data_IF_197316843271
#
_entry.id   IF_197316843271
#
_cell.length_a   1.000
_cell.length_b   1.000
_cell.length_c   1.000
_cell.angle_alpha   90.00
_cell.angle_beta   90.00
_cell.angle_gamma   90.00
#
_symmetry.space_group_name_H-M   'P 1'
#
loop_
_entity.id
_entity.type
_entity.pdbx_description
1 polymer ?
#
# COMPACT_ATOMS: atom_id res chain seq x y z
N UNK A 1 -17.12 48.94 26.57
CA UNK A 1 -17.18 47.67 26.33
C UNK A 1 -15.87 46.54 26.52
N UNK A 2 -15.41 46.14 27.84
CA UNK A 2 -13.98 45.65 28.42
C UNK A 2 -14.38 44.42 27.60
N UNK A 3 -13.22 44.26 27.01
CA UNK A 3 -13.01 42.14 26.65
C UNK A 3 -11.97 41.66 27.44
N UNK A 4 -12.95 40.50 27.95
CA UNK A 4 -12.41 39.56 29.27
C UNK A 4 -10.66 39.16 28.68
N UNK A 5 -9.72 39.25 29.51
CA UNK A 5 -8.24 38.79 29.49
C UNK A 5 -8.59 37.47 30.10
N UNK A 6 -8.38 36.77 29.00
CA UNK A 6 -7.78 35.07 28.95
C UNK A 6 -7.02 35.18 29.46
N UNK A 7 -6.47 34.39 31.14
CA UNK A 7 -5.47 33.93 31.74
C UNK A 7 -5.44 32.61 31.04
N UNK A 8 -3.93 32.53 30.30
CA UNK A 8 -3.70 31.29 30.17
C UNK A 8 -2.47 30.83 30.97
N UNK A 9 -2.83 29.87 31.84
CA UNK A 9 -2.87 28.95 32.90
C UNK A 9 -1.38 28.02 32.19
N UNK A 10 0.02 27.83 32.74
CA UNK A 10 1.00 27.15 32.41
C UNK A 10 0.67 26.15 33.05
N UNK A 11 1.37 25.62 32.21
CA UNK A 11 1.16 23.55 32.69
C UNK A 11 2.40 23.73 33.64
N UNK A 12 1.70 22.70 34.66
CA UNK A 12 2.83 22.58 35.73
C UNK A 12 4.02 21.62 34.99
N UNK A 13 5.14 21.63 35.83
CA UNK A 13 6.79 20.55 35.10
C UNK A 13 6.35 19.09 36.08
N UNK A 14 6.67 18.13 35.37
CA UNK A 14 6.39 16.95 36.10
C UNK A 14 7.71 17.15 36.96
N UNK A 15 6.92 16.36 37.93
CA UNK A 15 8.21 16.07 39.38
C UNK A 15 8.92 14.80 38.71
N UNK A 16 10.14 14.94 40.23
CA UNK A 16 11.08 13.60 39.36
C UNK A 16 10.79 12.45 40.55
N UNK A 17 10.19 11.34 39.76
CA UNK A 17 9.94 9.96 40.83
C UNK A 17 9.79 9.02 40.08
N UNK A 18 10.25 7.83 40.00
CA UNK A 18 11.41 6.74 41.04
C UNK A 18 11.87 5.65 40.09
N UNK A 19 12.97 5.72 40.13
CA UNK A 19 13.99 4.68 39.37
C UNK A 19 13.24 3.11 39.66
N UNK A 20 12.68 2.65 39.23
CA UNK A 20 12.79 0.90 39.13
C UNK A 20 13.64 0.18 39.28
N UNK A 21 13.92 -0.93 40.12
CA UNK A 21 14.82 -1.59 40.29
C UNK A 21 15.64 -2.78 38.71
N UNK A 22 16.70 -2.47 37.96
CA UNK A 22 16.78 -3.30 37.15
C UNK A 22 16.23 -4.79 37.26
N UNK A 23 15.34 -5.22 36.48
CA UNK A 23 14.86 -6.28 36.24
C UNK A 23 15.86 -7.14 36.20
N UNK A 24 15.51 -8.74 36.02
CA UNK A 24 16.86 -9.78 36.02
C UNK A 24 17.23 -9.55 34.32
N UNK A 25 18.07 -9.28 34.20
CA UNK A 25 19.41 -9.60 32.91
C UNK A 25 18.23 -11.06 32.19
N UNK A 26 17.36 -11.15 31.29
CA UNK A 26 17.56 -12.19 30.71
C UNK A 26 18.64 -13.05 30.14
N UNK A 27 18.81 -14.05 30.41
CA UNK A 27 20.59 -14.73 30.28
C UNK A 27 20.22 -14.58 28.44
N UNK A 28 21.25 -13.95 28.05
CA UNK A 28 22.04 -14.30 26.78
C UNK A 28 22.52 -15.89 26.54
N UNK A 29 21.88 -16.52 25.79
CA UNK A 29 22.28 -17.62 25.21
C UNK A 29 23.10 -17.11 24.56
N UNK A 30 24.67 -16.79 24.36
CA UNK A 30 25.40 -16.70 23.48
C UNK A 30 26.06 -18.18 23.43
N UNK A 31 25.14 -18.97 22.64
CA UNK A 31 25.40 -20.45 22.53
C UNK A 31 25.79 -20.14 21.17
N UNK A 32 27.34 -19.71 20.71
CA UNK A 32 28.02 -19.85 19.35
C UNK A 32 27.61 -21.26 18.87
N UNK A 33 27.19 -21.85 19.13
CA UNK A 33 26.80 -23.31 18.78
C UNK A 33 27.66 -23.44 16.77
N UNK A 34 29.05 -24.15 17.22
CA UNK A 34 29.30 -24.40 15.78
C UNK A 34 27.89 -24.92 15.35
N UNK A 35 27.76 -24.99 13.92
CA UNK A 35 26.92 -25.28 13.39
C UNK A 35 26.50 -26.57 13.10
N UNK A 36 25.69 -27.47 13.89
CA UNK A 36 25.93 -28.83 13.73
C UNK A 36 24.64 -29.08 12.89
N UNK A 37 24.44 -29.68 11.63
CA UNK A 37 23.23 -29.84 10.82
C UNK A 37 22.24 -30.60 12.03
N UNK A 38 21.41 -29.79 11.87
CA UNK A 38 20.15 -30.75 13.17
C UNK A 38 18.88 -30.85 12.20
N UNK A 39 17.85 -31.34 12.75
CA UNK A 39 16.89 -31.30 12.23
C UNK A 39 15.91 -30.19 12.54
N UNK A 40 15.11 -29.39 11.29
CA UNK A 40 14.28 -28.58 12.25
C UNK A 40 12.89 -29.02 12.73
N UNK A 41 12.34 -28.82 13.29
CA UNK A 41 10.57 -29.16 13.87
C UNK A 41 9.74 -29.60 12.89
N UNK A 42 10.41 -29.65 11.72
CA UNK A 42 9.28 -30.24 10.88
C UNK A 42 10.22 -31.64 9.95
N UNK A 43 11.14 -31.72 10.66
CA UNK A 43 12.05 -33.31 10.46
C UNK A 43 13.18 -33.17 8.72
N UNK A 44 13.39 -31.90 8.27
CA UNK A 44 13.89 -31.63 7.20
C UNK A 44 15.77 -31.14 7.99
N UNK A 45 16.69 -30.84 6.68
CA UNK A 45 17.97 -30.69 7.42
C UNK A 45 17.40 -28.83 7.44
N UNK A 46 18.43 -28.45 8.68
CA UNK A 46 18.39 -27.31 8.85
C UNK A 46 19.48 -26.74 9.91
N UNK A 47 20.32 -25.45 9.01
CA UNK A 47 21.80 -24.79 9.89
C UNK A 47 21.10 -23.87 9.24
N UNK A 48 20.94 -22.99 10.42
CA UNK A 48 20.63 -21.33 9.85
C UNK A 48 21.60 -20.42 10.86
N UNK A 49 22.26 -20.95 11.49
CA UNK A 49 22.76 -20.56 12.71
C UNK A 49 22.18 -19.39 13.62
N UNK A 50 21.10 -19.64 13.77
CA UNK A 50 20.45 -18.66 14.92
C UNK A 50 19.55 -17.50 14.01
N UNK A 51 20.06 -17.22 12.63
CA UNK A 51 19.11 -15.94 11.85
C UNK A 51 17.68 -15.84 12.04
N UNK A 52 17.21 -16.87 12.41
CA UNK A 52 15.28 -16.56 11.97
C UNK A 52 14.81 -16.54 13.42
N UNK A 53 15.59 -16.91 14.75
CA UNK A 53 15.59 -16.59 15.80
C UNK A 53 15.65 -14.78 15.90
N UNK A 54 16.34 -14.66 15.68
CA UNK A 54 17.42 -13.22 15.50
C UNK A 54 17.00 -12.22 15.08
N UNK A 55 16.17 -12.53 13.76
CA UNK A 55 14.73 -11.40 12.95
C UNK A 55 13.45 -11.92 13.97
N UNK A 56 13.08 -13.06 14.18
CA UNK A 56 12.20 -12.80 15.20
C UNK A 56 12.34 -11.65 16.46
N UNK A 57 13.71 -11.78 17.17
CA UNK A 57 14.00 -11.11 18.40
C UNK A 57 13.78 -9.42 17.68
N UNK A 58 14.28 -8.85 16.42
CA UNK A 58 14.00 -7.70 15.82
C UNK A 58 12.85 -7.11 16.09
N UNK A 59 11.90 -8.12 15.18
CA UNK A 59 10.80 -8.05 15.29
C UNK A 59 9.93 -7.82 16.29
N UNK A 60 10.14 -8.37 17.51
CA UNK A 60 9.52 -8.11 18.99
C UNK A 60 10.01 -7.09 19.14
N UNK A 61 11.43 -5.92 18.95
CA UNK A 61 11.93 -5.14 19.92
C UNK A 61 11.29 -3.92 18.76
N UNK A 62 11.25 -4.05 17.79
CA UNK A 62 10.75 -2.75 16.96
C UNK A 62 8.97 -2.34 17.13
N UNK A 63 8.35 -3.74 17.61
CA UNK A 63 6.89 -3.81 17.99
C UNK A 63 6.82 -2.77 19.73
N UNK A 64 7.88 -3.29 20.65
CA UNK A 64 8.14 -2.72 21.77
C UNK A 64 8.49 -1.19 21.27
N UNK A 65 8.87 -0.77 20.59
CA UNK A 65 9.56 0.36 20.34
C UNK A 65 8.71 1.50 19.65
N UNK A 66 7.71 0.78 18.80
CA UNK A 66 6.45 0.99 17.71
C UNK A 66 5.49 1.82 18.82
N UNK A 67 5.11 0.37 19.70
CA UNK A 67 4.52 0.79 20.85
C UNK A 67 4.33 1.93 21.71
N UNK A 68 5.76 2.44 21.94
CA UNK A 68 6.29 3.54 22.33
C UNK A 68 6.61 5.04 21.70
N UNK A 69 5.77 4.69 20.57
CA UNK A 69 5.85 6.06 19.61
C UNK A 69 7.70 6.39 19.43
N UNK A 70 8.06 5.28 18.81
CA UNK A 70 9.91 5.40 18.76
C UNK A 70 9.70 5.19 17.31
N UNK A 71 9.43 5.59 16.40
CA UNK A 71 8.97 5.12 14.90
C UNK A 71 10.43 5.12 14.44
N UNK A 72 11.72 5.73 14.64
CA UNK A 72 12.53 5.98 13.66
C UNK A 72 13.41 4.85 14.25
N UNK A 73 13.53 4.44 15.71
CA UNK A 73 13.91 2.87 16.46
C UNK A 73 13.28 1.53 15.72
N UNK A 74 11.64 2.03 15.66
CA UNK A 74 10.79 0.34 15.26
C UNK A 74 11.12 0.28 13.92
N UNK A 75 11.59 1.72 12.84
CA UNK A 75 11.66 1.08 11.51
C UNK A 75 13.44 0.42 11.71
N UNK A 76 14.71 0.49 12.66
CA UNK A 76 15.90 0.07 12.20
C UNK A 76 15.67 -1.29 12.64
N UNK A 77 15.00 -1.67 14.00
CA UNK A 77 14.46 -2.84 14.17
C UNK A 77 14.34 -3.47 12.91
N UNK A 78 12.99 -3.34 12.45
CA UNK A 78 12.34 -4.00 11.77
C UNK A 78 13.43 -4.62 9.96
N UNK A 79 14.18 -2.93 9.80
CA UNK A 79 15.34 -3.60 8.80
C UNK A 79 16.70 -4.71 9.12
N UNK A 80 16.47 -4.29 10.54
CA UNK A 80 17.62 -5.12 10.77
C UNK A 80 17.06 -6.79 10.74
N UNK A 81 16.34 -7.21 11.10
CA UNK A 81 15.23 -8.12 11.26
C UNK A 81 15.14 -8.82 9.78
N UNK A 82 14.97 -7.97 8.66
CA UNK A 82 14.88 -7.96 6.67
C UNK A 82 16.46 -8.59 6.68
N UNK A 83 17.18 -7.80 6.92
CA UNK A 83 18.71 -7.86 6.53
C UNK A 83 19.09 -9.55 6.99
N UNK A 84 18.71 -9.48 7.83
CA UNK A 84 18.97 -11.17 8.39
C UNK A 84 18.40 -12.55 7.44
N UNK A 85 17.21 -12.17 7.29
CA UNK A 85 16.01 -12.98 6.65
C UNK A 85 16.49 -13.09 4.68
N UNK A 86 17.54 -11.70 4.47
CA UNK A 86 18.17 -11.59 3.35
C UNK A 86 19.46 -12.63 3.28
N UNK A 87 20.19 -12.25 4.01
CA UNK A 87 21.28 -13.27 4.63
C UNK A 87 21.13 -14.74 4.60
N UNK A 88 20.12 -15.27 5.36
CA UNK A 88 19.99 -16.56 5.18
C UNK A 88 19.11 -16.65 3.25
N UNK A 89 18.68 -15.87 2.91
CA UNK A 89 18.40 -16.32 1.41
C UNK A 89 19.27 -16.64 0.52
N UNK A 90 20.61 -16.04 0.79
CA UNK A 90 21.63 -15.42 -0.09
C UNK A 90 23.00 -16.54 0.43
N UNK A 91 23.64 -17.00 1.17
CA UNK A 91 24.29 -17.81 2.34
C UNK A 91 23.98 -19.26 1.50
N UNK A 92 24.51 -19.83 0.99
CA UNK A 92 24.62 -20.84 0.56
C UNK A 92 25.09 -22.21 1.76
N UNK A 93 25.54 -21.83 2.51
CA UNK A 93 26.04 -22.58 3.71
C UNK A 93 24.65 -22.63 4.70
N UNK A 94 23.96 -21.85 4.63
CA UNK A 94 22.45 -21.64 5.30
C UNK A 94 20.94 -22.75 4.46
N UNK A 95 21.12 -23.91 5.42
CA UNK A 95 20.44 -24.92 4.60
C UNK A 95 19.13 -24.92 5.78
N UNK A 96 18.02 -24.85 4.74
CA UNK A 96 16.50 -24.51 5.46
C UNK A 96 15.49 -24.99 4.52
N UNK A 97 14.94 -26.09 5.41
CA UNK A 97 13.67 -26.99 5.04
C UNK A 97 12.70 -25.73 4.24
N UNK A 98 11.92 -26.58 3.09
CA UNK A 98 10.35 -25.84 2.39
C UNK A 98 9.62 -25.40 3.62
N UNK A 99 9.25 -26.01 4.83
CA UNK A 99 8.35 -25.18 5.71
C UNK A 99 9.01 -24.16 6.46
N UNK A 100 10.04 -24.22 7.23
CA UNK A 100 10.88 -23.02 7.77
C UNK A 100 10.74 -22.21 6.60
N UNK A 101 11.37 -22.18 5.43
CA UNK A 101 11.85 -21.24 4.50
C UNK A 101 10.34 -20.43 4.03
N UNK A 102 9.04 -21.14 4.10
CA UNK A 102 7.92 -20.18 4.17
C UNK A 102 7.21 -19.24 5.27
N UNK A 103 7.99 -19.97 6.88
CA UNK A 103 7.75 -19.30 7.61
C UNK A 103 8.60 -17.70 7.46
N UNK A 104 9.79 -18.14 7.23
CA UNK A 104 10.79 -16.96 6.65
C UNK A 104 10.39 -15.88 5.75
N UNK A 105 9.33 -16.15 5.10
CA UNK A 105 8.76 -15.50 3.79
C UNK A 105 7.65 -15.12 4.87
N UNK A 106 6.32 -15.54 5.36
CA UNK A 106 6.03 -15.00 6.30
C UNK A 106 6.16 -13.97 7.63
N UNK A 107 7.34 -13.76 8.19
CA UNK A 107 7.99 -13.62 8.90
C UNK A 107 8.55 -11.44 8.26
N UNK A 108 9.05 -12.24 6.95
CA UNK A 108 9.35 -10.96 5.85
C UNK A 108 7.91 -10.06 6.26
N UNK A 109 7.37 -10.38 5.38
CA UNK A 109 6.00 -9.96 5.04
C UNK A 109 5.38 -9.08 6.39
N UNK A 110 5.39 -9.96 7.50
CA UNK A 110 5.08 -9.11 8.54
C UNK A 110 6.23 -8.02 9.16
N UNK A 111 7.30 -7.73 9.12
CA UNK A 111 8.12 -6.51 8.89
C UNK A 111 7.66 -5.77 8.15
N UNK A 112 7.52 -6.14 6.92
CA UNK A 112 7.23 -5.37 5.68
C UNK A 112 5.42 -4.20 6.83
N UNK A 113 4.84 -5.61 7.07
CA UNK A 113 3.89 -5.03 7.38
C UNK A 113 3.98 -4.01 8.79
N UNK A 114 4.89 -4.17 9.34
CA UNK A 114 5.17 -2.97 10.66
C UNK A 114 5.45 -2.08 10.29
N UNK A 115 6.77 -2.12 9.26
CA UNK A 115 7.34 -1.09 8.76
C UNK A 115 5.90 -0.05 8.16
N UNK A 116 5.19 -0.68 7.17
CA UNK A 116 4.24 0.08 7.06
C UNK A 116 3.23 1.30 7.30
N UNK A 117 3.39 0.08 8.64
CA UNK A 117 2.50 1.01 9.85
C UNK A 117 3.40 2.48 10.49
N UNK A 118 4.63 2.11 10.79
CA UNK A 118 5.42 3.09 11.07
C UNK A 118 5.21 4.82 10.07
N UNK A 119 5.78 4.49 8.51
CA UNK A 119 5.45 5.25 7.59
C UNK A 119 4.20 5.90 7.62
N UNK A 120 2.75 5.28 7.74
CA UNK A 120 1.68 5.41 8.23
C UNK A 120 1.85 6.75 9.59
N UNK A 121 2.36 6.00 10.45
CA UNK A 121 2.07 7.22 11.95
C UNK A 121 3.20 8.46 11.21
N UNK A 122 4.83 8.27 10.73
CA UNK A 122 5.12 9.20 10.18
C UNK A 122 5.05 10.01 9.13
N UNK A 123 3.74 9.73 8.94
CA UNK A 123 2.85 10.49 7.14
C UNK A 123 4.09 10.27 5.81
N UNK A 124 4.87 9.26 6.09
CA UNK A 124 5.76 9.35 4.93
C UNK A 124 5.27 8.18 3.98
N UNK A 125 4.00 8.62 3.21
CA UNK A 125 2.58 8.24 2.63
C UNK A 125 3.33 7.09 1.38
N UNK A 126 4.32 7.40 1.08
CA UNK A 126 5.04 6.71 -0.07
C UNK A 126 5.81 5.83 0.28
N UNK A 127 6.55 5.80 1.03
CA UNK A 127 7.09 4.84 1.87
C UNK A 127 5.81 3.59 2.62
N UNK A 128 5.41 4.08 3.12
CA UNK A 128 3.95 2.79 3.73
C UNK A 128 3.64 2.31 2.36
N UNK A 129 3.21 2.70 1.25
CA UNK A 129 2.72 2.07 -0.04
C UNK A 129 3.55 1.24 -0.60
N UNK A 130 4.75 1.44 -0.54
CA UNK A 130 5.73 0.95 -0.85
C UNK A 130 5.96 -0.05 0.43
N UNK A 131 6.23 -0.57 1.35
CA UNK A 131 6.28 -1.31 2.49
C UNK A 131 4.97 -2.40 2.54
N UNK A 132 4.00 -1.67 2.16
CA UNK A 132 2.43 -2.64 2.23
C UNK A 132 2.19 -3.57 0.92
N UNK A 133 3.10 -2.96 -0.04
CA UNK A 133 3.03 -3.83 -1.43
C UNK A 133 4.13 -4.61 -1.09
N UNK A 134 5.57 -4.48 -0.45
CA UNK A 134 6.22 -5.53 -0.22
C UNK A 134 5.70 -6.31 0.73
N UNK A 135 5.10 -6.52 1.67
CA UNK A 135 4.30 -7.10 2.64
C UNK A 135 3.60 -8.41 1.86
N UNK A 136 2.70 -7.70 0.38
CA UNK A 136 2.07 -8.51 -0.49
C UNK A 136 2.86 -9.36 -0.73
N UNK A 137 3.73 -8.79 -1.61
CA UNK A 137 5.00 -9.71 -2.51
C UNK A 137 5.30 -11.28 -1.85
N UNK A 138 5.73 -11.30 -0.27
CA UNK A 138 6.76 -12.03 0.27
C UNK A 138 8.08 -12.21 -0.27
N UNK A 139 8.40 -12.70 -1.41
CA UNK A 139 9.13 -12.64 -1.90
C UNK A 139 9.38 -11.44 -3.09
N UNK A 140 10.58 -11.01 -3.25
CA UNK A 140 11.38 -10.46 -4.49
C UNK A 140 12.14 -11.21 -4.82
N UNK A 141 11.84 -11.74 -6.51
CA UNK A 141 12.07 -12.60 -6.85
C UNK A 141 13.68 -12.75 -7.28
N UNK A 142 14.02 -11.25 -7.38
CA UNK A 142 15.38 -10.83 -7.35
C UNK A 142 16.27 -11.19 -5.89
N UNK A 143 15.52 -11.26 -4.73
CA UNK A 143 16.71 -11.73 -3.76
C UNK A 143 16.74 -12.87 -2.94
N UNK A 144 15.62 -13.76 -3.75
CA UNK A 144 15.44 -15.61 -3.40
C UNK A 144 15.65 -16.20 -4.36
N UNK A 145 16.83 -15.64 -5.61
CA UNK A 145 17.01 -16.26 -6.98
C UNK A 145 18.49 -17.31 -6.56
N UNK A 146 19.14 -17.49 -5.49
CA UNK A 146 20.11 -18.30 -5.24
C UNK A 146 19.90 -19.51 -4.63
N UNK A 147 18.66 -19.85 -3.82
CA UNK A 147 18.37 -20.83 -2.71
C UNK A 147 17.62 -22.01 -3.36
N UNK A 148 17.07 -21.64 -4.25
CA UNK A 148 16.05 -22.71 -4.72
C UNK A 148 15.94 -22.70 -5.84
N UNK A 149 16.41 -23.18 -7.59
CA UNK A 149 16.36 -23.44 -9.18
C UNK A 149 14.73 -24.36 -9.37
N UNK A 150 14.41 -24.73 -8.42
CA UNK A 150 13.09 -25.19 -8.31
C UNK A 150 12.11 -24.24 -8.01
N UNK A 151 11.89 -22.96 -7.49
CA UNK A 151 11.18 -22.15 -7.34
C UNK A 151 10.97 -21.29 -8.69
N UNK A 152 11.92 -21.39 -9.13
CA UNK A 152 11.89 -20.48 -11.02
C UNK A 152 11.47 -20.29 -11.92
N UNK A 153 11.12 -21.74 -12.04
CA UNK A 153 10.98 -22.39 -13.42
C UNK A 153 9.38 -22.06 -14.13
N UNK A 154 8.47 -20.79 -13.37
CA UNK A 154 7.22 -20.71 -13.93
C UNK A 154 7.25 -19.31 -14.08
N UNK A 155 7.85 -18.63 -13.13
CA UNK A 155 7.06 -17.16 -12.78
C UNK A 155 7.38 -15.65 -13.96
N UNK A 156 5.85 -15.63 -14.92
CA UNK A 156 5.61 -14.84 -15.61
C UNK A 156 5.92 -13.49 -14.92
N UNK A 157 6.71 -12.31 -15.22
CA UNK A 157 6.41 -11.15 -15.03
C UNK A 157 5.27 -10.43 -14.84
N UNK A 158 4.57 -10.59 -13.84
CA UNK A 158 2.82 -9.42 -13.67
C UNK A 158 3.50 -8.09 -13.44
N UNK A 159 2.24 -7.07 -13.86
CA UNK A 159 2.41 -5.90 -12.94
C UNK A 159 1.61 -5.50 -12.04
N UNK A 160 0.77 -6.52 -11.37
CA UNK A 160 0.44 -6.68 -10.44
C UNK A 160 1.33 -7.37 -9.29
N UNK A 161 1.13 -6.93 -8.23
CA UNK A 161 2.17 -7.94 -7.68
C UNK A 161 1.58 -8.73 -6.63
N UNK A 162 1.67 -10.10 -7.67
CA UNK A 162 1.39 -11.49 -6.87
C UNK A 162 1.55 -11.59 -5.46
N UNK A 163 0.56 -11.50 -5.27
CA UNK A 163 0.26 -11.63 -3.82
C UNK A 163 0.43 -13.10 -3.71
N UNK A 164 1.48 -13.12 -2.33
CA UNK A 164 1.90 -14.70 -1.54
C UNK A 164 0.65 -15.27 -1.34
N UNK A 165 0.25 -16.45 -1.57
CA UNK A 165 -0.67 -17.55 -1.19
C UNK A 165 -0.50 -17.59 0.03
N UNK A 166 0.58 -17.82 0.52
CA UNK A 166 1.14 -18.09 1.96
C UNK A 166 0.68 -17.22 3.20
N UNK A 167 0.33 -16.07 2.70
CA UNK A 167 -0.54 -15.07 3.74
C UNK A 167 -1.43 -15.14 4.12
N UNK A 168 -1.55 -15.44 5.52
CA UNK A 168 -3.15 -15.04 5.85
C UNK A 168 -4.17 -13.84 5.59
N UNK A 169 -5.43 -13.81 5.06
CA UNK A 169 -6.36 -13.27 4.75
C UNK A 169 -5.85 -12.21 5.39
N UNK A 170 -5.77 -11.88 6.90
CA UNK A 170 -6.36 -10.94 7.57
C UNK A 170 -4.55 -9.69 7.37
N UNK A 171 -3.61 -10.55 6.81
CA UNK A 171 -2.45 -9.84 6.33
C UNK A 171 -2.27 -8.83 5.18
N UNK A 172 -3.02 -9.45 4.36
CA UNK A 172 -3.37 -9.24 3.13
C UNK A 172 -4.21 -8.27 3.06
N UNK A 173 -5.54 -8.29 4.23
CA UNK A 173 -6.16 -7.00 4.26
C UNK A 173 -5.52 -6.17 4.41
N UNK A 174 -4.86 -6.02 5.93
CA UNK A 174 -4.46 -4.97 6.53
C UNK A 174 -2.88 -4.41 5.51
N UNK A 175 -2.72 -4.99 4.82
CA UNK A 175 -1.68 -4.23 4.12
C UNK A 175 -2.02 -4.10 2.57
N UNK A 176 -3.51 -4.07 2.14
CA UNK A 176 -4.05 -3.44 0.95
C UNK A 176 -4.90 -2.28 1.88
N UNK A 177 -5.29 -2.56 2.53
CA UNK A 177 -5.88 -1.39 3.58
C UNK A 177 -5.10 0.23 3.50
N UNK A 178 -3.55 -0.52 4.17
CA UNK A 178 -2.62 0.30 4.37
C UNK A 178 -2.39 0.85 2.71
N UNK A 179 -1.88 0.46 1.96
CA UNK A 179 -2.07 0.61 0.29
C UNK A 179 -3.38 1.96 0.03
N UNK A 180 -4.59 1.46 0.45
CA UNK A 180 -5.47 2.45 0.55
C UNK A 180 -5.33 3.57 0.80
N UNK A 181 -5.05 3.38 2.25
CA UNK A 181 -5.14 5.15 3.18
C UNK A 181 -3.45 5.55 2.63
N UNK A 182 -2.85 5.24 1.99
CA UNK A 182 -1.21 5.71 1.42
C UNK A 182 -1.67 6.51 0.04
N UNK A 183 -2.56 5.69 -0.46
CA UNK A 183 -2.80 6.25 -2.14
C UNK A 183 -3.81 7.26 -1.99
N UNK A 184 -4.72 7.18 -1.15
CA UNK A 184 -6.04 8.55 -0.73
C UNK A 184 -5.41 9.51 0.07
N UNK A 185 -4.38 9.86 0.37
CA UNK A 185 -3.13 10.90 1.31
C UNK A 185 -2.35 11.46 -0.29
N UNK A 186 -1.90 10.02 -0.74
CA UNK A 186 -1.49 11.36 -2.39
C UNK A 186 -2.23 11.87 -3.09
N UNK A 187 -3.31 11.73 -3.36
CA UNK A 187 -4.69 12.00 -4.27
C UNK A 187 -4.74 11.26 -5.50
N UNK A 188 -4.00 9.95 -5.06
CA UNK A 188 -4.52 8.42 -6.31
C UNK A 188 -5.31 7.91 -5.82
N UNK A 189 -6.49 8.87 -5.77
CA UNK A 189 -8.31 7.88 -5.26
C UNK A 189 -8.47 6.88 -6.04
N UNK A 190 -8.71 6.90 -7.43
CA UNK A 190 -8.96 5.34 -8.15
C UNK A 190 -8.03 4.27 -7.67
N UNK A 191 -6.40 4.60 -7.40
CA UNK A 191 -5.98 3.23 -6.74
C UNK A 191 -6.08 3.16 -5.53
N UNK A 192 -6.68 3.93 -4.53
CA UNK A 192 -6.73 3.69 -3.16
C UNK A 192 -8.10 3.22 -3.35
N UNK A 193 -9.49 3.35 -4.15
CA UNK A 193 -10.68 2.37 -4.07
C UNK A 193 -10.13 1.16 -4.65
N UNK A 194 -9.35 1.02 -5.86
CA UNK A 194 -9.17 -0.58 -5.68
C UNK A 194 -8.30 -1.22 -5.03
N UNK A 195 -7.36 -0.67 -4.27
CA UNK A 195 -6.78 -1.46 -2.83
C UNK A 195 -7.53 -1.55 -1.51
N UNK A 196 -9.00 -0.58 -1.04
CA UNK A 196 -9.79 -0.89 -0.47
C UNK A 196 -10.45 -1.98 -0.90
N UNK A 197 -10.81 -2.55 -2.10
CA UNK A 197 -11.83 -3.41 -3.06
C UNK A 197 -11.42 -4.74 -2.35
N UNK A 198 -9.85 -4.85 -2.58
CA UNK A 198 -9.12 -5.74 -2.62
C UNK A 198 -9.14 -6.08 -0.89
N UNK A 199 -9.00 -4.97 -0.11
CA UNK A 199 -8.99 -4.88 1.01
C UNK A 199 -10.34 -5.61 1.65
N UNK A 200 -11.55 -5.32 1.53
CA UNK A 200 -12.39 -6.14 2.10
C UNK A 200 -13.10 -7.12 1.08
N UNK A 201 -12.45 -7.92 0.24
CA UNK A 201 -12.39 -9.36 -0.05
C UNK A 201 -11.07 -9.93 0.29
N UNK A 202 -10.67 -9.62 1.21
CA UNK A 202 -9.35 -10.35 2.02
C UNK A 202 -9.99 -9.79 3.64
N UNK A 203 -11.03 -9.79 4.05
CA UNK A 203 -11.20 -9.36 4.98
C UNK A 203 -12.17 -10.21 6.31
N UNK A 204 -11.22 -10.70 6.93
CA UNK A 204 -12.55 -11.80 7.70
C UNK A 204 -12.65 -11.14 9.03
N UNK A 205 -12.27 -10.10 9.43
CA UNK A 205 -12.53 -9.38 10.85
C UNK A 205 -13.67 -8.47 10.29
N UNK A 206 -14.46 -8.75 11.01
CA UNK A 206 -15.33 -7.09 10.90
C UNK A 206 -15.43 -6.32 11.22
N UNK A 207 -14.37 -6.12 12.24
CA UNK A 207 -13.93 -4.69 12.98
C UNK A 207 -12.90 -3.77 11.40
N UNK A 208 -12.32 -4.73 10.97
CA UNK A 208 -11.14 -4.42 9.77
C UNK A 208 -12.63 -3.85 8.64
N UNK A 209 -13.23 -4.72 8.69
CA UNK A 209 -14.45 -4.41 7.14
C UNK A 209 -15.22 -2.93 7.74
N UNK A 210 -15.51 -2.95 8.67
CA UNK A 210 -16.32 -1.85 9.14
C UNK A 210 -15.34 -0.35 8.94
N UNK A 211 -13.96 -0.34 9.24
CA UNK A 211 -13.19 0.56 8.61
C UNK A 211 -12.77 0.44 7.38
N UNK A 212 -12.77 -0.52 6.82
CA UNK A 212 -12.04 -0.22 5.17
C UNK A 212 -13.35 0.54 4.43
N UNK A 213 -14.51 -0.29 4.62
CA UNK A 213 -15.68 0.23 4.33
C UNK A 213 -15.75 1.84 4.82
N UNK A 214 -15.89 2.27 5.33
CA UNK A 214 -15.72 4.00 5.87
C UNK A 214 -14.92 4.11 5.46
N UNK A 215 -13.16 3.97 5.03
CA UNK A 215 -12.51 4.20 4.53
C UNK A 215 -12.73 4.91 2.98
N UNK A 216 -13.88 3.89 2.24
CA UNK A 216 -14.18 3.57 1.07
C UNK A 216 -14.87 4.63 0.88
N UNK A 217 -15.56 5.05 1.72
CA UNK A 217 -16.62 6.15 1.31
C UNK A 217 -16.02 7.30 1.47
N UNK A 218 -14.99 7.65 2.45
CA UNK A 218 -14.11 8.72 2.22
C UNK A 218 -13.89 9.01 1.11
N UNK A 219 -12.97 8.08 0.63
CA UNK A 219 -12.11 8.13 -0.87
C UNK A 219 -13.06 8.23 -1.80
N UNK A 220 -14.19 7.68 -2.01
CA UNK A 220 -15.69 8.40 -3.26
C UNK A 220 -15.62 9.73 -2.98
N UNK A 221 -15.79 10.45 -1.83
CA UNK A 221 -15.91 11.55 -1.30
C UNK A 221 -15.12 12.39 -1.61
N UNK A 222 -13.93 12.27 -1.62
CA UNK A 222 -12.01 12.71 -1.54
C UNK A 222 -12.39 13.13 -2.91
N UNK A 223 -12.55 11.94 -4.27
CA UNK A 223 -12.38 11.99 -5.58
C UNK A 223 -13.20 12.81 -6.17
N UNK A 224 -14.47 12.78 -5.64
CA UNK A 224 -15.87 13.77 -6.24
C UNK A 224 -15.41 15.13 -6.16
N UNK A 225 -15.04 15.19 -4.51
CA UNK A 225 -14.52 16.85 -4.36
C UNK A 225 -13.67 16.81 -5.24
N UNK A 226 -12.35 16.02 -5.76
CA UNK A 226 -11.10 16.56 -6.61
C UNK A 226 -11.78 16.96 -8.21
N UNK A 227 -12.30 16.10 -8.27
CA UNK A 227 -13.10 16.01 -9.73
C UNK A 227 -14.01 17.47 -9.98
N UNK A 228 -14.89 17.74 -9.04
CA UNK A 228 -15.69 19.04 -9.10
C UNK A 228 -14.78 20.39 -8.97
N UNK A 229 -13.46 20.18 -8.28
CA UNK A 229 -12.40 21.20 -8.00
C UNK A 229 -11.67 21.35 -8.94
N UNK A 230 -11.13 20.04 -9.89
CA UNK A 230 -10.69 20.66 -11.22
C UNK A 230 -11.47 20.84 -12.35
N UNK A 231 -13.08 20.59 -12.58
CA UNK A 231 -13.94 21.21 -13.51
C UNK A 231 -14.29 22.96 -13.11
N UNK A 232 -14.05 22.87 -12.25
CA UNK A 232 -14.49 24.31 -11.78
C UNK A 232 -12.69 25.42 -12.17
N UNK A 233 -11.42 24.43 -11.78
CA UNK A 233 -10.03 25.19 -12.40
C UNK A 233 -10.33 25.28 -14.14
N UNK A 234 -11.16 24.78 -15.03
CA UNK A 234 -11.54 24.19 -16.27
C UNK A 234 -12.40 25.52 -16.48
N UNK A 235 -13.44 25.39 -15.97
CA UNK A 235 -14.63 26.42 -15.96
C UNK A 235 -14.42 27.34 -16.61
N UNK A 236 -14.50 28.08 -18.18
CA UNK A 236 -14.23 29.00 -18.66
C UNK A 236 -13.48 28.84 -19.22
N UNK A 237 -11.98 27.77 -18.65
CA UNK A 237 -10.73 27.81 -19.73
C UNK A 237 -11.53 27.41 -21.18
N UNK A 238 -12.32 26.88 -21.79
CA UNK A 238 -12.58 26.08 -22.78
C UNK A 238 -12.87 27.65 -23.73
N UNK A 239 -14.02 27.82 -22.64
CA UNK A 239 -14.42 29.70 -23.66
C UNK A 239 -13.65 30.97 -23.57
N UNK A 240 -12.31 30.93 -22.83
CA UNK A 240 -11.05 31.46 -23.05
C UNK A 240 -10.65 31.13 -24.46
N UNK A 241 -10.58 29.44 -24.61
CA UNK A 241 -9.79 29.11 -25.85
C UNK A 241 -10.51 29.55 -27.35
N UNK A 242 -11.76 29.65 -27.11
CA UNK A 242 -12.66 30.22 -27.84
C UNK A 242 -12.47 31.79 -28.15
N UNK A 243 -12.59 32.23 -27.44
CA UNK A 243 -12.96 33.66 -27.81
C UNK A 243 -10.99 34.35 -27.79
N UNK A 244 -10.27 33.34 -26.91
CA UNK A 244 -9.15 34.62 -27.19
C UNK A 244 -8.29 33.85 -29.04
N UNK A 245 -8.92 33.52 -29.98
CA UNK A 245 -8.59 32.94 -30.80
C UNK A 245 -7.14 31.54 -30.90
N UNK A 246 -7.01 30.62 -29.78
CA UNK A 246 -5.72 29.99 -29.38
C UNK A 246 -4.94 29.85 -30.82
N UNK A 247 -3.43 30.46 -30.98
CA UNK A 247 -3.14 30.06 -31.94
C UNK A 247 -2.94 28.92 -32.26
N UNK A 248 -2.66 27.95 -31.40
CA UNK A 248 -2.70 26.26 -32.12
C UNK A 248 -3.36 26.04 -32.78
N UNK A 249 -4.33 26.19 -32.85
CA UNK A 249 -5.99 25.56 -33.50
C UNK A 249 -6.10 26.10 -34.97
N UNK A 250 -5.40 27.36 -35.12
CA UNK A 250 -5.31 28.32 -36.46
C UNK A 250 -4.49 28.03 -37.84
N UNK A 251 -3.17 27.17 -37.47
CA UNK A 251 -2.70 26.50 -38.91
C UNK A 251 -2.62 26.01 -39.64
N UNK A 252 -3.01 24.65 -38.82
CA UNK A 252 -2.70 23.66 -40.14
C UNK A 252 -4.33 22.90 -40.42
N UNK A 253 -5.38 23.45 -39.82
CA UNK A 253 -6.85 22.56 -39.89
C UNK A 253 -7.63 23.95 -40.76
N UNK A 254 -6.96 24.93 -41.31
CA UNK A 254 -7.31 25.37 -42.09
C UNK A 254 -6.38 25.04 -43.83
N UNK A 255 -6.11 23.94 -43.48
CA UNK A 255 -5.36 23.58 -45.08
C UNK A 255 -6.63 22.27 -45.90
N UNK A 256 -7.24 21.98 -45.11
CA UNK A 256 -8.42 20.99 -45.14
C UNK A 256 -9.71 21.60 -45.41
N UNK A 257 -10.66 22.93 -45.26
CA UNK A 257 -11.59 23.30 -45.25
C UNK A 257 -12.65 22.74 -45.15
N UNK A 258 -12.85 21.33 -44.22
CA UNK A 258 -13.84 20.45 -44.28
C UNK A 258 -14.56 20.26 -42.43
N UNK A 259 -13.62 21.13 -41.23
CA UNK A 259 -13.59 20.42 -40.17
C UNK A 259 -14.57 21.37 -39.12
N UNK A 260 -14.23 22.82 -39.30
CA UNK A 260 -15.35 23.81 -38.81
C UNK A 260 -16.20 23.73 -38.89
N UNK A 261 -17.09 23.55 -39.57
CA UNK A 261 -18.24 22.85 -39.98
C UNK A 261 -19.31 21.84 -38.86
N UNK A 262 -18.41 20.52 -38.83
CA UNK A 262 -18.46 20.39 -37.79
C UNK A 262 -18.08 20.48 -36.03
N UNK A 263 -17.63 21.37 -35.60
CA UNK A 263 -17.37 21.47 -34.22
C UNK A 263 -18.23 22.15 -34.15
N UNK A 264 -18.96 22.95 -34.30
CA UNK A 264 -19.59 23.95 -34.18
C UNK A 264 -21.53 23.09 -33.87
N UNK A 265 -21.11 22.50 -34.46
CA UNK A 265 -22.40 21.77 -34.40
C UNK A 265 -22.44 20.64 -33.12
N UNK A 266 -21.58 20.08 -32.73
CA UNK A 266 -21.20 18.91 -32.13
C UNK A 266 -21.39 19.55 -30.38
N UNK A 267 -22.43 18.59 -29.61
CA UNK A 267 -23.03 18.46 -28.43
C UNK A 267 -21.67 18.47 -27.64
N UNK A 268 -21.36 19.44 -25.91
CA UNK A 268 -20.41 18.92 -25.05
C UNK A 268 -19.89 17.88 -25.10
N UNK A 269 -20.65 16.52 -24.39
CA UNK A 269 -20.15 15.56 -24.36
C UNK A 269 -19.01 15.00 -25.76
N UNK A 270 -19.63 15.16 -27.19
CA UNK A 270 -18.98 15.03 -28.56
C UNK A 270 -17.98 15.32 -28.36
N UNK A 271 -17.78 16.83 -28.27
CA UNK A 271 -16.40 17.79 -28.54
C UNK A 271 -15.83 16.70 -27.07
N UNK A 272 -15.93 16.46 -25.86
CA UNK A 272 -15.30 16.26 -25.30
C UNK A 272 -14.61 14.81 -25.80
N UNK A 273 -15.33 13.57 -26.31
CA UNK A 273 -14.95 12.26 -27.16
C UNK A 273 -13.78 12.81 -28.24
N UNK A 274 -14.34 14.03 -28.92
CA UNK A 274 -13.31 14.41 -30.44
C UNK A 274 -12.11 14.59 -29.69
N UNK A 275 -11.92 15.36 -28.28
CA UNK A 275 -10.76 15.79 -27.80
C UNK A 275 -10.06 14.86 -27.10
N UNK A 276 -10.45 13.90 -26.62
CA UNK A 276 -10.03 12.26 -26.37
C UNK A 276 -9.68 11.84 -27.11
N UNK A 277 -10.12 11.44 -28.25
CA UNK A 277 -10.00 10.70 -29.40
C UNK A 277 -8.76 11.52 -30.12
N UNK A 278 -8.24 12.81 -30.34
CA UNK A 278 -7.13 13.66 -30.61
C UNK A 278 -5.90 13.20 -29.44
N UNK A 279 -6.12 13.29 -28.15
CA UNK A 279 -4.88 13.39 -27.09
C UNK A 279 -4.65 11.87 -27.30
N UNK A 280 -5.34 10.99 -27.75
CA UNK A 280 -4.94 9.67 -27.78
C UNK A 280 -4.00 9.53 -29.21
N UNK A 281 -3.85 9.92 -30.02
CA UNK A 281 -3.55 9.67 -31.00
C UNK A 281 -1.98 10.48 -31.75
N UNK A 282 -1.43 10.86 -30.95
CA UNK A 282 0.25 11.05 -31.60
C UNK A 282 1.36 11.79 -30.38
N UNK A 283 2.44 11.08 -29.68
CA UNK A 283 3.14 11.89 -29.56
C UNK A 283 3.53 12.71 -27.70
N UNK A 284 3.84 11.38 -26.52
CA UNK A 284 4.51 11.23 -25.98
C UNK A 284 4.29 10.17 -24.83
N UNK A 285 4.39 8.87 -25.15
CA UNK A 285 3.49 7.61 -24.31
C UNK A 285 4.16 7.96 -22.91
N UNK A 286 3.63 8.05 -22.34
CA UNK A 286 3.39 7.75 -21.03
C UNK A 286 3.15 6.23 -20.79
N UNK A 287 3.41 5.46 -21.76
CA UNK A 287 3.60 4.21 -21.81
C UNK A 287 4.26 3.31 -20.93
N UNK A 288 4.93 4.01 -20.14
CA UNK A 288 5.57 3.47 -18.63
C UNK A 288 5.03 3.85 -17.54
N UNK A 289 3.22 4.11 -17.68
CA UNK A 289 2.16 4.15 -16.74
C UNK A 289 1.96 2.49 -17.42
N UNK A 290 2.02 2.05 -16.97
CA UNK A 290 1.60 0.61 -16.80
C UNK A 290 -0.04 0.13 -16.07
N UNK A 291 -0.89 0.94 -16.53
CA UNK A 291 -2.00 0.36 -16.23
C UNK A 291 -2.43 -0.73 -16.27
N UNK A 292 -2.91 -1.07 -14.77
CA UNK A 292 -3.82 -2.18 -14.54
C UNK A 292 -4.73 -2.57 -15.30
N UNK A 293 -4.49 -2.99 -16.77
CA UNK A 293 -5.27 -3.34 -17.46
C UNK A 293 -6.14 -5.03 -16.54
N UNK A 294 -7.38 -4.22 -16.18
CA UNK A 294 -8.31 -5.48 -15.88
C UNK A 294 -8.47 -6.62 -16.50
N UNK A 295 -7.89 -7.50 -16.56
CA UNK A 295 -8.22 -8.83 -16.92
C UNK A 295 -9.66 -8.58 -16.80
N UNK A 296 -10.80 -8.62 -17.89
CA UNK A 296 -11.90 -8.62 -17.82
C UNK A 296 -12.85 -9.74 -17.07
N UNK A 297 -12.62 -10.14 -16.11
CA UNK A 297 -13.34 -10.49 -15.40
C UNK A 297 -13.88 -9.89 -14.29
N UNK A 298 -14.87 -9.06 -14.87
CA UNK A 298 -16.35 -8.72 -14.22
C UNK A 298 -17.00 -9.54 -13.31
N UNK A 299 -16.00 -8.94 -12.34
CA UNK A 299 -16.48 -9.43 -10.65
C UNK A 299 -18.16 -9.44 -10.81
N UNK A 300 -19.18 -10.04 -10.48
CA UNK A 300 -20.55 -9.77 -10.65
C UNK A 300 -20.67 -8.74 -10.00
N UNK A 301 -21.75 -7.83 -10.46
CA UNK A 301 -21.97 -6.77 -8.93
C UNK A 301 -22.77 -7.54 -8.01
N UNK A 302 -22.36 -7.38 -6.96
CA UNK A 302 -23.17 -8.06 -6.13
C UNK A 302 -24.66 -6.39 -6.25
N UNK A 303 -25.45 -6.42 -6.77
CA UNK A 303 -26.81 -5.81 -6.79
C UNK A 303 -27.34 -6.19 -5.11
N UNK A 304 -26.91 -5.30 -4.44
CA UNK A 304 -27.46 -4.01 -3.25
C UNK A 304 -28.18 -4.18 -3.12
N UNK A 305 -29.24 -5.28 -2.80
CA UNK A 305 -30.66 -5.47 -2.50
C UNK A 305 -31.20 -5.02 -0.97
N UNK A 306 -31.22 -4.04 -1.00
CA UNK A 306 -31.55 -3.25 0.16
C UNK A 306 -32.44 -4.28 0.78
N UNK A 307 -32.58 -4.07 1.98
CA UNK A 307 -33.25 -4.43 3.24
C UNK A 307 -35.17 -4.78 3.20
N UNK A 308 -35.58 -5.46 3.28
CA UNK A 308 -36.88 -5.51 2.61
C UNK A 308 -37.57 -4.65 3.65
N UNK A 309 -38.47 -3.99 3.50
CA UNK A 309 -39.15 -2.77 4.67
C UNK A 309 -40.17 -3.89 5.13
N UNK A 310 -40.08 -3.64 6.61
CA UNK A 310 -40.49 -3.71 7.61
C UNK A 310 -41.91 -3.60 7.68
N UNK A 311 -43.27 -4.03 6.66
CA UNK A 311 -44.44 -3.76 6.69
C UNK A 311 -45.16 -3.86 7.95
N UNK A 312 -45.26 -2.79 8.90
CA UNK A 312 -46.16 -2.78 10.62
C UNK A 312 -47.72 -2.73 9.65
N UNK A 313 -47.73 -4.69 10.05
CA UNK A 313 -49.66 -4.54 10.26
C UNK A 313 -49.73 -4.57 12.03
N UNK A 314 -51.30 -3.68 11.68
CA UNK A 314 -51.50 -3.74 12.54
C UNK A 314 -52.73 -5.16 13.28
#
# INVERSE_FOLDING_TARGET
RRSPQLQLRSPAAPRPGTQAPPGPMAARDDSDGEGAVGEDEHGAAFRDYGFLSRAEGHKAAGNAAFGRGAFGEALAEYDAGLQLLATVAEDRSVVVGQKKWNEAVVLRSLLHLNKSACCCRAGSWREAVAEASACLRGNVPAETSFTHAHILAGAKRSSIPEVDPRLAAGVRAKAWFRMSEGYARLGYFARARHAAARALGACEDEKLRALVTKHSDRVAALAKRAQHQQRRHFQGYWAKLEQQQGGYVKRDLTRRGQTKSKWEGLGAAERLQHVAALDGSDGDSDSDYEGFAEDGRALPMLSWDGPPEARAGG
#
